data_IF_175856576346
#
_entry.id   IF_175856576346
#
_cell.length_a   1.000
_cell.length_b   1.000
_cell.length_c   1.000
_cell.angle_alpha   90.00
_cell.angle_beta   90.00
_cell.angle_gamma   90.00
#
_symmetry.space_group_name_H-M   'P 1'
#
loop_
_entity.id
_entity.type
_entity.pdbx_description
1 polymer ?
#
# COMPACT_ATOMS: atom_id res chain seq x y z
N UNK A 1 -33.90 -4.29 2.39
CA UNK A 1 -33.74 -5.31 1.47
C UNK A 1 -34.77 -6.58 1.09
N UNK A 2 -35.09 -6.87 -0.01
CA UNK A 2 -36.31 -8.18 -0.22
C UNK A 2 -35.74 -8.87 0.53
N UNK A 3 -34.73 -9.51 1.29
CA UNK A 3 -34.14 -10.38 1.90
C UNK A 3 -34.48 -10.04 3.54
N UNK A 4 -35.06 -8.95 3.83
CA UNK A 4 -35.26 -8.72 4.76
C UNK A 4 -33.80 -8.32 5.94
N UNK A 5 -32.60 -8.30 5.32
CA UNK A 5 -31.25 -7.77 6.04
C UNK A 5 -31.06 -6.58 6.67
N UNK A 6 -30.65 -6.51 8.23
CA UNK A 6 -30.75 -5.34 8.73
C UNK A 6 -29.71 -4.34 7.62
N UNK A 7 -29.28 -2.52 8.50
CA UNK A 7 -28.91 -2.00 7.61
C UNK A 7 -27.43 -2.03 8.45
N UNK A 8 -26.23 -2.22 8.06
CA UNK A 8 -24.70 -2.52 9.08
C UNK A 8 -24.24 -1.63 8.83
N UNK A 9 -24.23 -0.65 7.52
CA UNK A 9 -23.17 0.39 6.93
C UNK A 9 -23.71 1.38 6.05
N UNK A 10 -23.03 2.70 6.12
CA UNK A 10 -24.11 3.68 5.56
C UNK A 10 -23.40 4.33 4.89
N UNK A 11 -22.87 4.55 3.33
CA UNK A 11 -22.38 5.20 2.72
C UNK A 11 -22.42 6.73 3.00
N UNK A 12 -20.84 7.58 3.06
CA UNK A 12 -20.37 8.78 3.44
C UNK A 12 -21.44 10.20 2.45
N UNK A 13 -22.55 10.19 2.94
CA UNK A 13 -23.27 11.19 1.89
C UNK A 13 -22.60 12.42 1.65
N UNK A 14 -22.85 13.13 0.75
CA UNK A 14 -22.59 14.50 0.01
C UNK A 14 -23.10 15.58 0.09
N UNK A 15 -22.57 17.03 0.15
CA UNK A 15 -23.71 18.01 0.38
C UNK A 15 -25.09 17.63 -0.82
N UNK A 16 -24.93 16.93 -1.82
CA UNK A 16 -26.12 16.74 -2.88
C UNK A 16 -26.72 15.11 -2.63
N UNK A 17 -26.42 14.45 -1.74
CA UNK A 17 -26.83 12.96 -1.70
C UNK A 17 -26.87 12.28 -0.39
N UNK A 18 -27.96 12.15 0.16
CA UNK A 18 -28.01 11.86 1.78
C UNK A 18 -27.77 10.41 1.60
N UNK A 19 -26.85 9.89 2.80
CA UNK A 19 -26.51 8.70 3.15
C UNK A 19 -27.33 7.50 2.71
N UNK A 20 -26.91 6.19 1.98
CA UNK A 20 -27.69 5.21 1.71
C UNK A 20 -27.02 4.33 2.28
N UNK A 21 -27.92 2.97 2.44
CA UNK A 21 -26.88 1.67 3.27
C UNK A 21 -26.10 1.09 1.85
N UNK A 22 -25.11 0.84 3.00
CA UNK A 22 -23.70 0.42 2.13
C UNK A 22 -24.10 -0.97 1.46
N UNK A 23 -23.32 -1.28 0.51
CA UNK A 23 -23.19 -2.86 0.10
C UNK A 23 -21.58 -2.99 -0.18
N UNK A 24 -20.62 -2.07 0.54
CA UNK A 24 -19.39 -2.19 0.04
C UNK A 24 -19.03 -3.72 0.81
N UNK A 25 -17.67 -3.87 0.50
CA UNK A 25 -16.54 -5.17 0.85
C UNK A 25 -17.08 -5.57 2.28
N UNK A 26 -16.94 -4.14 3.28
CA UNK A 26 -17.03 -4.39 4.87
C UNK A 26 -18.36 -4.39 5.32
N UNK A 27 -19.56 -4.18 4.28
CA UNK A 27 -20.66 -4.20 4.65
C UNK A 27 -21.03 -5.54 4.43
N UNK A 28 -20.97 -6.04 3.11
CA UNK A 28 -21.09 -7.30 3.00
C UNK A 28 -20.39 -8.51 3.95
N UNK A 29 -19.13 -8.11 4.43
CA UNK A 29 -18.29 -8.99 5.41
C UNK A 29 -19.37 -8.70 6.74
N UNK A 30 -19.75 -7.72 7.02
CA UNK A 30 -20.60 -7.36 8.03
C UNK A 30 -21.73 -8.47 8.28
N UNK A 31 -22.41 -8.59 7.40
CA UNK A 31 -23.72 -9.60 7.12
C UNK A 31 -23.14 -10.98 7.24
N UNK A 32 -22.01 -11.27 6.91
CA UNK A 32 -21.93 -12.77 7.08
C UNK A 32 -21.30 -13.21 8.40
N UNK A 33 -21.28 -12.20 9.35
CA UNK A 33 -20.78 -12.32 10.61
C UNK A 33 -21.60 -12.57 11.54
N UNK A 34 -23.15 -11.57 10.70
CA UNK A 34 -24.03 -11.83 11.61
C UNK A 34 -24.64 -13.43 12.25
N UNK A 35 -25.00 -13.71 13.15
CA UNK A 35 -25.30 -14.91 13.86
C UNK A 35 -26.81 -15.02 13.40
N UNK A 36 -27.37 -13.74 13.01
CA UNK A 36 -28.83 -14.06 12.56
C UNK A 36 -29.38 -14.53 10.90
N UNK A 37 -28.38 -14.40 10.06
CA UNK A 37 -28.24 -14.52 9.11
C UNK A 37 -29.44 -16.42 9.09
N UNK A 38 -30.13 -16.42 7.64
CA UNK A 38 -30.27 -17.71 6.90
C UNK A 38 -29.19 -17.76 6.12
N UNK A 39 -29.81 -19.47 6.03
CA UNK A 39 -28.36 -20.21 4.87
C UNK A 39 -29.00 -19.16 3.16
N UNK A 40 -30.19 -19.06 3.01
CA UNK A 40 -30.34 -18.16 1.78
C UNK A 40 -29.42 -16.60 1.52
N UNK A 41 -29.92 -16.18 2.87
CA UNK A 41 -29.21 -15.05 2.97
C UNK A 41 -27.66 -14.89 2.72
N UNK A 42 -27.16 -15.98 3.24
CA UNK A 42 -25.43 -16.05 3.04
C UNK A 42 -25.28 -16.39 1.88
N UNK A 43 -26.20 -17.26 1.38
CA UNK A 43 -25.86 -17.35 -0.67
C UNK A 43 -25.68 -16.33 -1.12
N UNK A 44 -26.97 -15.54 -0.93
CA UNK A 44 -27.34 -14.77 -1.55
C UNK A 44 -25.64 -13.57 -0.74
N UNK A 45 -25.23 -13.44 -0.03
CA UNK A 45 -24.15 -12.39 -0.18
C UNK A 45 -23.24 -13.15 -0.71
N UNK A 46 -22.77 -14.21 -0.71
CA UNK A 46 -21.60 -15.03 -1.06
C UNK A 46 -21.34 -15.05 -2.49
N UNK A 47 -22.53 -14.99 -3.61
CA UNK A 47 -23.08 -15.10 -4.87
C UNK A 47 -23.07 -13.55 -5.36
N UNK A 48 -23.19 -12.73 -4.39
CA UNK A 48 -23.17 -11.01 -4.67
C UNK A 48 -21.57 -10.99 -5.05
N UNK A 49 -20.84 -11.16 -3.92
CA UNK A 49 -19.40 -10.96 -3.57
C UNK A 49 -18.83 -11.81 -4.60
N UNK A 50 -19.11 -13.38 -5.04
CA UNK A 50 -18.55 -13.70 -6.47
C UNK A 50 -18.71 -13.26 -7.77
N UNK A 51 -19.95 -13.06 -7.93
CA UNK A 51 -20.28 -11.97 -9.21
C UNK A 51 -20.10 -10.71 -9.26
N UNK A 52 -19.67 -10.22 -8.15
CA UNK A 52 -19.07 -9.06 -8.14
C UNK A 52 -17.51 -8.55 -8.62
N UNK A 53 -16.65 -10.14 -7.96
CA UNK A 53 -15.26 -10.13 -8.30
C UNK A 53 -15.31 -10.57 -10.00
N UNK A 54 -15.59 -11.54 -10.10
CA UNK A 54 -15.66 -11.75 -11.65
C UNK A 54 -16.07 -11.11 -12.68
N UNK A 55 -17.34 -10.21 -12.59
CA UNK A 55 -18.29 -9.04 -13.33
C UNK A 55 -16.72 -7.71 -13.24
N UNK A 56 -16.16 -7.35 -12.24
CA UNK A 56 -15.46 -6.68 -12.36
C UNK A 56 -13.72 -7.05 -13.35
N UNK A 57 -13.35 -8.53 -13.17
CA UNK A 57 -12.39 -9.24 -14.06
C UNK A 57 -12.64 -9.30 -15.33
N UNK A 58 -14.17 -9.67 -15.91
CA UNK A 58 -14.41 -9.43 -17.16
C UNK A 58 -14.58 -8.37 -17.77
N UNK A 59 -15.26 -7.21 -16.86
CA UNK A 59 -15.46 -6.02 -17.74
C UNK A 59 -14.52 -4.81 -17.91
N UNK A 60 -13.67 -4.92 -16.28
CA UNK A 60 -12.39 -4.03 -16.15
C UNK A 60 -11.32 -4.16 -16.62
N UNK A 61 -10.85 -5.93 -17.29
CA UNK A 61 -9.63 -6.55 -17.59
C UNK A 61 -9.82 -7.38 -18.83
N UNK A 62 -10.46 -8.39 -19.07
CA UNK A 62 -10.66 -9.33 -20.25
C UNK A 62 -10.97 -8.72 -21.36
N UNK A 63 -12.10 -7.79 -21.16
CA UNK A 63 -13.03 -7.53 -22.73
C UNK A 63 -12.28 -6.27 -22.95
N UNK A 64 -11.31 -5.32 -22.14
CA UNK A 64 -10.57 -4.77 -22.60
C UNK A 64 -9.20 -5.42 -23.54
N UNK A 65 -8.76 -6.66 -22.66
CA UNK A 65 -7.61 -7.12 -23.17
C UNK A 65 -7.98 -7.35 -24.79
N UNK A 66 -8.90 -7.94 -25.13
CA UNK A 66 -9.62 -8.54 -26.44
C UNK A 66 -9.90 -7.73 -27.40
N UNK A 67 -10.25 -6.47 -26.69
CA UNK A 67 -11.11 -5.27 -27.51
C UNK A 67 -9.20 -4.50 -27.87
N UNK A 68 -8.65 -4.21 -27.17
CA UNK A 68 -7.41 -2.94 -26.96
C UNK A 68 -6.28 -3.75 -27.69
N UNK A 69 -6.07 -5.12 -27.88
CA UNK A 69 -5.18 -5.90 -28.10
C UNK A 69 -4.71 -5.46 -29.85
N UNK A 70 -3.41 -5.55 -30.21
CA UNK A 70 -2.95 -5.38 -31.41
C UNK A 70 -1.75 -6.53 -32.01
N UNK A 71 -2.21 -7.54 -32.36
CA UNK A 71 -1.28 -8.16 -32.60
C UNK A 71 -0.41 -9.50 -31.29
N UNK A 72 -1.63 -9.52 -30.34
CA UNK A 72 -1.71 -9.84 -29.04
C UNK A 72 -0.56 -9.54 -28.12
N UNK A 73 -0.49 -8.18 -28.43
CA UNK A 73 0.07 -7.14 -27.74
C UNK A 73 -0.78 -6.24 -27.14
N UNK A 74 -0.75 -5.87 -25.62
CA UNK A 74 -1.38 -4.52 -25.35
C UNK A 74 -0.72 -3.13 -25.26
N UNK A 75 -1.21 -1.75 -25.73
CA UNK A 75 -0.14 -0.91 -25.49
C UNK A 75 -0.91 -0.12 -24.77
N UNK A 76 -0.70 -0.03 -22.89
CA UNK A 76 -1.09 0.80 -21.73
C UNK A 76 -0.75 2.29 -22.04
N UNK A 77 -1.56 3.27 -22.13
CA UNK A 77 -1.07 4.55 -22.23
C UNK A 77 -0.91 5.34 -21.12
N UNK A 78 0.68 6.06 -20.74
CA UNK A 78 1.02 6.73 -19.31
C UNK A 78 0.78 8.20 -19.61
N UNK A 79 0.31 8.94 -18.89
CA UNK A 79 -0.26 10.27 -18.96
C UNK A 79 1.10 10.45 -17.67
N UNK A 80 2.03 11.72 -17.78
CA UNK A 80 3.14 11.78 -17.39
C UNK A 80 2.87 12.91 -16.09
N UNK A 81 1.64 13.71 -16.47
CA UNK A 81 1.12 14.79 -15.88
C UNK A 81 0.03 14.97 -15.17
N UNK A 82 0.29 14.39 -14.03
CA UNK A 82 -0.64 14.43 -13.52
C UNK A 82 -0.59 15.03 -12.12
N UNK A 83 -1.45 15.34 -10.99
CA UNK A 83 -1.36 16.26 -10.00
C UNK A 83 -0.26 16.01 -8.90
N UNK A 84 -0.41 14.67 -8.84
CA UNK A 84 0.55 14.11 -7.20
C UNK A 84 1.89 13.86 -7.70
N UNK A 85 2.21 14.05 -8.94
CA UNK A 85 3.78 13.56 -9.25
C UNK A 85 3.74 12.00 -10.11
N UNK A 86 3.24 10.97 -9.75
CA UNK A 86 2.93 10.07 -10.23
C UNK A 86 2.76 9.98 -11.73
N UNK A 87 2.19 8.23 -12.26
CA UNK A 87 1.93 8.28 -13.48
C UNK A 87 0.26 8.03 -13.04
N UNK A 88 -0.67 8.34 -14.15
CA UNK A 88 -1.43 7.42 -14.71
C UNK A 88 -1.67 6.55 -15.57
N UNK A 89 -2.13 5.63 -15.64
CA UNK A 89 -2.34 4.61 -16.88
C UNK A 89 -4.00 4.37 -17.74
N UNK A 90 -4.45 4.58 -18.46
CA UNK A 90 -5.54 4.23 -19.07
C UNK A 90 -5.36 3.59 -20.82
N UNK A 91 -6.09 2.92 -20.83
CA UNK A 91 -6.64 2.19 -22.38
C UNK A 91 -5.70 1.18 -22.70
N UNK A 92 -5.63 -0.16 -21.98
CA UNK A 92 -5.78 -0.12 -20.54
C UNK A 92 -5.06 0.04 -19.42
N UNK A 93 -5.73 -0.05 -18.38
CA UNK A 93 -5.16 0.30 -17.09
C UNK A 93 -4.30 -0.31 -16.35
N UNK A 94 -2.86 -0.33 -16.88
CA UNK A 94 -1.69 -1.66 -16.16
C UNK A 94 -1.63 -1.25 -14.64
N UNK A 95 -2.13 0.01 -14.02
CA UNK A 95 -1.81 0.18 -12.75
C UNK A 95 -2.63 -0.50 -11.87
N UNK A 96 -3.89 -0.74 -12.08
CA UNK A 96 -5.23 -1.69 -11.23
C UNK A 96 -5.05 -2.51 -11.87
N UNK A 97 -4.95 -3.53 -12.15
CA UNK A 97 -4.28 -4.95 -12.82
C UNK A 97 -4.71 -5.56 -11.31
N UNK A 98 -5.44 -6.69 -11.24
CA UNK A 98 -5.90 -7.68 -9.92
C UNK A 98 -5.12 -8.87 -10.07
N UNK A 99 -4.72 -9.99 -9.34
CA UNK A 99 -3.73 -10.52 -9.20
C UNK A 99 -4.81 -11.89 -10.59
N UNK A 100 -5.42 -12.12 -10.28
CA UNK A 100 -6.28 -12.70 -11.89
C UNK A 100 -6.00 -11.61 -13.13
N UNK A 101 -6.38 -10.86 -12.98
CA UNK A 101 -6.13 -9.92 -14.41
C UNK A 101 -4.91 -10.69 -14.61
N UNK A 102 -3.61 -10.27 -14.31
CA UNK A 102 -2.04 -10.30 -14.26
C UNK A 102 -1.96 -11.98 -14.66
N UNK A 103 -2.44 -12.87 -14.62
CA UNK A 103 -2.41 -14.10 -15.21
C UNK A 103 -2.40 -14.21 -16.44
N UNK A 104 -3.35 -13.60 -16.69
CA UNK A 104 -3.55 -13.56 -18.75
C UNK A 104 -2.20 -12.40 -19.45
N UNK A 105 -1.70 -11.47 -18.91
CA UNK A 105 -0.46 -11.29 -19.27
C UNK A 105 0.94 -11.66 -19.34
N UNK A 106 1.30 -12.36 -20.50
CA UNK A 106 2.45 -13.28 -20.99
C UNK A 106 3.83 -12.62 -21.41
N UNK A 107 4.87 -12.71 -20.71
CA UNK A 107 5.56 -12.32 -21.55
C UNK A 107 6.29 -12.50 -23.06
N UNK A 108 6.42 -11.58 -23.88
CA UNK A 108 6.86 -11.72 -25.30
C UNK A 108 7.70 -13.20 -25.31
N UNK A 109 7.62 -13.92 -26.97
CA UNK A 109 8.45 -15.27 -26.89
C UNK A 109 9.62 -14.69 -26.54
N UNK A 110 10.96 -15.93 -26.15
CA UNK A 110 11.70 -16.18 -25.29
C UNK A 110 12.26 -15.16 -24.76
N UNK A 111 11.53 -14.70 -23.65
CA UNK A 111 11.43 -13.48 -22.37
C UNK A 111 11.08 -14.00 -21.84
N UNK A 112 11.51 -13.88 -20.33
CA UNK A 112 10.74 -13.58 -19.37
C UNK A 112 10.61 -12.73 -18.13
N UNK A 113 9.28 -12.39 -17.62
CA UNK A 113 9.03 -11.39 -16.76
C UNK A 113 10.04 -10.91 -15.70
N UNK A 114 10.62 -9.95 -15.24
CA UNK A 114 10.85 -9.42 -14.11
C UNK A 114 10.40 -8.27 -13.13
N UNK A 115 9.69 -8.45 -12.34
CA UNK A 115 8.94 -7.60 -11.27
C UNK A 115 9.32 -7.34 -9.93
N UNK A 116 10.13 -5.73 -10.31
CA UNK A 116 10.91 -5.70 -9.34
C UNK A 116 9.97 -4.23 -7.96
N UNK A 117 9.51 -4.47 -7.15
CA UNK A 117 8.95 -3.96 -5.78
C UNK A 117 9.90 -2.94 -5.00
N UNK A 118 9.50 -1.67 -4.66
CA UNK A 118 10.75 -0.93 -3.94
C UNK A 118 9.63 -1.58 -2.80
N UNK A 119 10.47 -1.91 -1.92
CA UNK A 119 10.63 -2.28 -0.20
C UNK A 119 10.33 -1.06 0.87
N UNK A 120 8.85 -0.63 1.37
CA UNK A 120 8.10 0.29 1.75
C UNK A 120 8.69 1.51 1.07
N UNK A 121 9.07 1.97 0.11
CA UNK A 121 9.72 3.22 0.09
C UNK A 121 9.23 4.59 0.37
N UNK A 122 7.71 4.72 0.67
CA UNK A 122 7.45 5.67 1.17
C UNK A 122 7.69 5.94 2.56
N UNK A 123 7.57 4.61 3.87
CA UNK A 123 8.60 4.90 4.79
C UNK A 123 9.57 5.43 4.72
N UNK A 124 10.64 4.51 4.21
CA UNK A 124 11.73 4.67 4.39
C UNK A 124 12.53 6.20 3.92
N UNK A 125 11.60 6.96 3.04
CA UNK A 125 11.52 8.44 2.71
C UNK A 125 11.31 9.03 3.92
N UNK A 126 9.53 8.66 4.84
CA UNK A 126 9.30 9.08 5.92
C UNK A 126 10.83 9.14 7.31
N UNK A 127 11.27 8.19 7.31
CA UNK A 127 12.70 7.62 8.21
C UNK A 127 13.59 9.26 8.05
N UNK A 128 14.11 8.84 6.93
CA UNK A 128 14.51 10.27 6.18
C UNK A 128 14.29 11.29 6.36
N UNK A 129 13.04 11.95 5.88
CA UNK A 129 12.83 12.85 6.09
C UNK A 129 12.15 13.51 7.58
N UNK A 130 11.85 12.47 8.73
CA UNK A 130 12.10 12.69 10.08
C UNK A 130 12.94 12.92 10.67
N UNK A 131 14.27 12.14 10.29
CA UNK A 131 15.72 12.09 10.70
C UNK A 131 15.96 11.32 12.36
N UNK A 132 14.92 10.33 12.21
CA UNK A 132 14.72 9.37 13.25
C UNK A 132 16.16 8.59 13.26
N UNK A 133 16.86 8.72 14.81
CA UNK A 133 18.27 8.11 14.95
C UNK A 133 17.91 6.71 14.89
N UNK A 134 16.97 6.03 15.97
CA UNK A 134 16.43 4.97 15.91
C UNK A 134 16.15 4.35 14.69
N UNK A 135 15.21 4.56 13.82
CA UNK A 135 15.01 3.67 12.46
C UNK A 135 16.01 3.82 11.23
N UNK A 136 16.78 5.18 11.29
CA UNK A 136 17.69 5.04 10.83
C UNK A 136 19.01 3.84 11.29
N UNK A 137 19.37 3.92 12.33
CA UNK A 137 20.13 3.02 12.63
C UNK A 137 19.77 1.10 12.64
N UNK A 138 18.21 1.38 12.28
CA UNK A 138 17.47 -0.21 12.21
C UNK A 138 17.60 -0.86 10.90
N UNK A 139 18.00 0.62 10.22
CA UNK A 139 18.14 0.75 8.63
C UNK A 139 19.40 0.34 8.17
N UNK A 140 20.31 1.20 8.66
CA UNK A 140 21.42 0.65 8.64
C UNK A 140 22.23 -0.62 9.29
N UNK A 141 21.65 -1.35 9.93
CA UNK A 141 22.06 -2.68 10.72
C UNK A 141 21.15 -3.95 9.50
N UNK A 142 19.99 -3.62 9.43
CA UNK A 142 19.37 -4.48 8.21
C UNK A 142 18.93 -3.62 7.28
N UNK A 143 19.21 -2.96 5.77
CA UNK A 143 18.67 -2.73 5.24
C UNK A 143 17.27 -2.98 4.43
N UNK A 144 16.96 -4.39 4.73
CA UNK A 144 15.44 -4.98 4.83
C UNK A 144 14.37 -5.12 5.88
N UNK A 145 14.85 -3.81 6.92
CA UNK A 145 14.07 -3.82 8.10
C UNK A 145 12.89 -2.82 7.60
N UNK A 146 12.10 -4.06 8.21
CA UNK A 146 10.42 -3.74 8.32
C UNK A 146 9.78 -2.86 9.20
N UNK A 147 9.71 -1.54 8.65
CA UNK A 147 9.08 -0.74 9.18
C UNK A 147 7.75 -0.78 10.42
N UNK A 148 6.62 -1.48 9.45
CA UNK A 148 5.88 -2.05 10.13
C UNK A 148 6.33 -2.97 11.01
N UNK A 149 7.05 -3.76 11.15
CA UNK A 149 7.16 -5.14 12.19
C UNK A 149 8.03 -3.98 13.45
N UNK A 150 8.78 -2.88 12.94
CA UNK A 150 9.39 -2.22 14.21
C UNK A 150 8.82 -1.24 14.65
N UNK A 151 7.36 -0.94 14.05
CA UNK A 151 6.52 -0.06 15.09
C UNK A 151 5.56 -1.57 15.69
N UNK A 152 5.21 -1.94 15.18
CA UNK A 152 4.95 -3.25 15.97
C UNK A 152 5.38 -4.07 17.43
N UNK A 153 6.43 -3.93 17.32
CA UNK A 153 7.78 -4.14 18.47
C UNK A 153 7.59 -3.21 19.59
N UNK A 154 7.68 -1.83 18.49
CA UNK A 154 7.58 -0.92 19.58
C UNK A 154 6.30 -0.19 20.21
N UNK A 155 4.98 -0.67 19.49
CA UNK A 155 4.08 -0.53 20.75
C UNK A 155 3.11 -1.72 20.98
N UNK A 156 4.13 -2.80 20.90
CA UNK A 156 3.41 -4.28 21.29
C UNK A 156 2.16 -4.60 21.21
N UNK A 157 2.02 -4.60 19.51
CA UNK A 157 0.97 -4.82 18.96
C UNK A 157 1.30 -5.76 17.49
N UNK A 158 0.20 -6.60 16.94
CA UNK A 158 0.54 -7.01 16.00
C UNK A 158 0.99 -6.47 14.64
N UNK A 159 1.47 -7.27 13.96
CA UNK A 159 1.98 -6.27 12.81
C UNK A 159 0.87 -5.66 11.87
N UNK A 160 0.08 -6.39 11.74
CA UNK A 160 -1.20 -5.87 10.81
C UNK A 160 -1.82 -4.44 10.60
N UNK A 161 -2.39 -4.62 12.34
CA UNK A 161 -2.25 -3.22 13.27
C UNK A 161 -1.28 -2.46 13.12
N UNK A 162 0.02 -2.49 13.42
CA UNK A 162 0.70 -1.49 12.98
C UNK A 162 0.94 -1.39 12.19
N UNK A 163 0.81 -1.66 10.81
CA UNK A 163 0.77 -1.46 9.47
C UNK A 163 -0.19 -0.12 9.07
N UNK A 164 -1.51 -0.64 9.39
CA UNK A 164 -2.64 0.30 9.65
C UNK A 164 -2.60 1.64 10.51
N UNK A 165 -1.85 1.79 11.12
CA UNK A 165 -1.82 2.48 12.43
C UNK A 165 -0.11 3.60 11.23
N UNK A 166 0.37 2.82 10.60
CA UNK A 166 1.75 3.23 10.05
C UNK A 166 1.10 4.33 8.68
N UNK A 167 0.32 3.72 7.87
CA UNK A 167 -0.49 4.58 6.62
C UNK A 167 -1.53 5.27 7.47
N UNK A 168 -2.02 5.45 8.52
CA UNK A 168 -3.07 6.23 8.98
C UNK A 168 -2.13 7.79 9.90
N UNK A 169 -1.32 7.77 10.52
CA UNK A 169 -0.51 8.41 10.59
C UNK A 169 0.51 9.32 9.67
N UNK A 170 1.22 8.10 8.89
CA UNK A 170 1.82 9.28 7.70
C UNK A 170 0.96 9.40 6.93
N UNK A 171 0.01 9.52 6.60
CA UNK A 171 -0.89 10.54 5.86
C UNK A 171 -1.61 11.35 6.43
N UNK A 172 -1.30 11.01 7.56
CA UNK A 172 -1.94 12.69 8.21
C UNK A 172 -2.90 12.56 9.07
N UNK A 173 -3.55 10.95 9.87
CA UNK A 173 -4.09 10.76 10.92
C UNK A 173 -4.24 11.59 11.91
N UNK A 174 -5.19 11.93 12.91
CA UNK A 174 -4.35 12.21 13.95
C UNK A 174 -5.04 11.07 14.78
N UNK A 175 -5.12 11.27 16.20
CA UNK A 175 -4.81 10.75 17.71
C UNK A 175 -6.70 9.94 17.43
N UNK A 176 -7.60 10.48 17.09
CA UNK A 176 -8.67 10.50 16.79
C UNK A 176 -9.23 9.25 15.87
N UNK A 177 -8.38 9.61 15.17
CA UNK A 177 -9.05 8.61 13.93
C UNK A 177 -8.19 7.44 13.89
N UNK A 178 -6.78 7.13 14.61
CA UNK A 178 -5.81 6.27 15.16
C UNK A 178 -6.78 5.17 16.19
N UNK A 179 -7.29 5.92 17.09
CA UNK A 179 -8.08 5.16 18.04
C UNK A 179 -8.93 4.24 17.80
N UNK A 180 -9.73 5.28 17.20
CA UNK A 180 -11.52 4.67 16.67
C UNK A 180 -10.70 3.23 15.42
N UNK A 181 -9.95 3.65 14.63
CA UNK A 181 -9.12 2.27 13.81
C UNK A 181 -8.95 1.32 14.48
N UNK A 182 -8.38 1.37 15.65
CA UNK A 182 -7.17 0.21 16.62
C UNK A 182 -8.63 0.06 17.45
N UNK A 183 -9.45 0.35 18.01
CA UNK A 183 -10.66 0.20 18.70
C UNK A 183 -11.68 -1.08 17.80
N UNK A 184 -11.26 -1.11 16.97
CA UNK A 184 -12.31 -1.59 15.77
C UNK A 184 -11.16 -2.94 15.44
N UNK A 185 -10.22 -2.92 15.71
CA UNK A 185 -9.13 -4.16 15.15
C UNK A 185 -9.24 -5.30 15.33
N UNK A 186 -9.81 -6.17 14.79
CA UNK A 186 -10.45 -7.44 15.78
C UNK A 186 -9.46 -8.59 16.41
N UNK A 187 -8.32 -8.53 16.22
CA UNK A 187 -6.92 -8.70 16.37
C UNK A 187 -6.31 -8.29 17.81
N UNK A 188 -6.85 -7.30 17.65
CA UNK A 188 -6.45 -6.50 19.10
C UNK A 188 -7.81 -6.09 20.02
N UNK A 189 -9.03 -6.22 19.84
CA UNK A 189 -10.37 -6.50 20.47
C UNK A 189 -11.01 -7.91 21.16
N UNK A 190 -10.18 -8.64 20.66
CA UNK A 190 -10.34 -9.54 20.89
C UNK A 190 -9.88 -10.35 22.29
N UNK A 191 -8.50 -10.38 22.47
CA UNK A 191 -7.66 -10.07 23.50
C UNK A 191 -8.28 -9.34 24.72
N UNK A 192 -8.83 -8.06 24.94
CA UNK A 192 -9.57 -7.47 25.62
C UNK A 192 -10.81 -7.67 25.97
N UNK A 193 -11.55 -8.40 24.76
CA UNK A 193 -12.90 -9.84 25.19
C UNK A 193 -12.64 -10.20 26.12
N UNK A 194 -11.40 -11.05 25.99
CA UNK A 194 -11.02 -12.42 27.05
C UNK A 194 -10.89 -11.77 27.62
N UNK A 195 -10.15 -10.56 28.27
CA UNK A 195 -9.86 -10.09 29.68
C UNK A 195 -11.00 -9.64 30.14
N UNK A 196 -11.99 -9.00 29.44
CA UNK A 196 -13.01 -8.22 30.46
C UNK A 196 -14.11 -9.61 30.79
N UNK A 197 -14.54 -10.67 30.14
CA UNK A 197 -15.02 -12.03 30.27
C UNK A 197 -14.65 -12.54 31.68
N UNK A 198 -12.67 -12.43 31.89
CA UNK A 198 -12.36 -13.05 32.60
C UNK A 198 -12.55 -12.06 34.27
N UNK A 199 -12.48 -11.14 33.79
CA UNK A 199 -13.37 -9.87 35.26
C UNK A 199 -14.39 -10.39 35.32
N UNK A 200 -15.59 -10.60 34.32
CA UNK A 200 -17.21 -10.83 35.11
C UNK A 200 -16.83 -12.43 35.71
N UNK A 201 -16.21 -13.36 35.34
CA UNK A 201 -16.28 -14.59 35.47
C UNK A 201 -15.32 -14.50 36.70
N UNK A 202 -14.28 -13.58 37.32
CA UNK A 202 -13.68 -13.45 38.51
C UNK A 202 -14.42 -12.76 39.36
N UNK A 203 -15.94 -12.44 38.60
CA UNK A 203 -16.86 -11.20 39.85
C UNK A 203 -16.27 -10.09 40.27
N UNK A 204 -15.53 -9.28 39.27
CA UNK A 204 -14.02 -8.00 39.45
C UNK A 204 -15.16 -6.98 38.92
N UNK A 205 -16.47 -7.69 37.75
CA UNK A 205 -17.37 -6.50 37.15
C UNK A 205 -18.58 -6.89 36.85
N UNK A 206 -19.66 -6.08 36.89
CA UNK A 206 -20.77 -6.32 36.65
C UNK A 206 -20.83 -6.67 34.98
N UNK A 207 -21.87 -7.78 35.05
CA UNK A 207 -22.01 -8.03 33.72
C UNK A 207 -22.93 -6.91 32.56
N UNK A 208 -23.45 -6.09 33.51
CA UNK A 208 -24.01 -4.54 33.07
C UNK A 208 -23.34 -3.91 32.38
N UNK A 209 -22.25 -3.78 32.71
CA UNK A 209 -21.12 -2.79 32.33
C UNK A 209 -19.82 -3.45 31.46
N UNK A 210 -20.24 -4.38 31.24
CA UNK A 210 -19.45 -5.44 30.30
C UNK A 210 -19.20 -4.50 28.39
N UNK A 211 -20.01 -4.18 27.99
CA UNK A 211 -19.43 -3.00 26.81
C UNK A 211 -18.89 -1.96 27.05
N UNK A 212 -19.64 -1.34 27.99
CA UNK A 212 -18.83 0.33 28.59
C UNK A 212 -17.49 -0.04 28.94
N UNK A 213 -16.86 -0.80 29.60
CA UNK A 213 -15.55 -1.19 30.34
C UNK A 213 -14.62 -1.25 28.95
N UNK A 214 -15.50 -2.80 28.19
CA UNK A 214 -14.94 -3.08 26.66
C UNK A 214 -14.26 -1.94 26.13
N UNK A 215 -15.35 -1.07 25.84
CA UNK A 215 -14.91 0.44 24.79
C UNK A 215 -13.73 1.37 25.13
N UNK A 216 -14.16 1.17 26.74
CA UNK A 216 -12.71 2.49 27.51
C UNK A 216 -11.74 1.48 27.43
N UNK A 217 -11.21 0.00 27.09
CA UNK A 217 -10.53 -0.83 27.33
C UNK A 217 -9.42 -0.01 25.92
N UNK A 218 -10.30 -0.75 24.53
CA UNK A 218 -9.99 -0.12 23.46
C UNK A 218 -9.45 1.08 23.79
N UNK A 219 -10.43 1.96 23.69
CA UNK A 219 -9.83 3.32 23.52
C UNK A 219 -8.72 3.67 24.17
N UNK A 220 -8.31 3.39 25.58
CA UNK A 220 -7.16 3.28 26.44
C UNK A 220 -6.20 2.84 25.27
N UNK A 221 -6.06 0.97 25.03
CA UNK A 221 -5.17 0.80 24.03
C UNK A 221 -4.38 1.14 23.12
N UNK A 222 -6.03 1.70 22.27
CA UNK A 222 -5.58 2.58 21.33
C UNK A 222 -4.98 4.15 20.89
N UNK A 223 -5.12 4.41 22.44
CA UNK A 223 -4.41 5.82 22.81
C UNK A 223 -2.96 5.55 23.41
N UNK A 224 -2.70 4.07 23.77
CA UNK A 224 -1.13 4.01 24.48
C UNK A 224 -0.69 3.53 23.07
N UNK A 225 -1.05 3.49 21.72
CA UNK A 225 -0.29 2.77 20.63
C UNK A 225 -0.06 3.94 20.17
N UNK A 226 -1.07 5.45 20.24
CA UNK A 226 -0.59 6.07 19.72
C UNK A 226 0.34 7.45 20.35
N UNK A 227 0.81 7.12 21.40
CA UNK A 227 1.26 7.90 22.55
C UNK A 227 2.94 7.13 22.10
N UNK A 228 2.86 5.75 22.54
CA UNK A 228 3.77 5.16 22.39
C UNK A 228 4.53 5.63 20.85
N UNK A 229 4.20 5.03 20.08
CA UNK A 229 3.88 5.77 18.35
C UNK A 229 4.84 6.89 18.27
N UNK A 230 4.46 8.37 18.75
CA UNK A 230 4.85 9.45 18.78
C UNK A 230 5.97 9.80 19.66
N UNK A 231 5.91 8.86 20.88
CA UNK A 231 7.38 9.11 21.53
C UNK A 231 8.54 8.56 21.15
N UNK A 232 8.34 7.40 20.47
CA UNK A 232 9.48 6.64 19.70
C UNK A 232 9.84 6.90 18.07
N UNK A 233 8.89 7.55 17.73
CA UNK A 233 9.26 8.36 16.21
C UNK A 233 8.84 10.19 16.72
N UNK A 234 9.42 10.68 17.20
CA UNK A 234 9.10 11.90 17.17
C UNK A 234 8.74 12.88 16.17
N UNK A 235 10.09 12.55 15.22
CA UNK A 235 10.20 13.46 14.15
C UNK A 235 9.05 13.46 12.96
N UNK A 236 8.32 12.75 12.86
CA UNK A 236 6.82 12.43 12.41
C UNK A 236 5.76 13.52 12.88
N UNK A 237 5.68 14.23 13.70
CA UNK A 237 5.22 15.11 14.56
C UNK A 237 5.45 16.50 13.97
N UNK A 238 6.92 16.39 14.20
CA UNK A 238 7.58 17.87 13.81
C UNK A 238 7.38 17.91 12.36
N UNK A 239 7.73 17.31 11.31
CA UNK A 239 7.85 17.24 10.05
C UNK A 239 6.21 17.51 9.85
N UNK A 240 5.58 16.05 10.04
CA UNK A 240 3.94 17.17 9.64
C UNK A 240 3.79 18.81 9.86
N UNK A 241 4.09 18.81 10.93
CA UNK A 241 3.30 20.70 11.18
C UNK A 241 4.37 21.11 9.93
N UNK A 242 5.82 21.00 10.07
CA UNK A 242 6.66 22.08 9.57
C UNK A 242 5.67 22.24 7.67
N UNK A 243 6.18 20.46 7.20
CA UNK A 243 5.04 20.57 6.08
C UNK A 243 4.30 21.55 6.11
N UNK A 244 3.01 21.34 6.97
CA UNK A 244 2.29 21.80 7.09
C UNK A 244 1.89 23.58 6.72
N UNK A 245 2.67 24.04 7.90
CA UNK A 245 2.96 25.42 7.74
C UNK A 245 3.81 25.88 6.42
N UNK A 246 4.30 25.34 5.91
CA UNK A 246 5.06 25.88 4.43
C UNK A 246 4.20 25.56 3.79
N UNK A 247 3.40 24.13 3.60
CA UNK A 247 2.52 24.56 2.37
C UNK A 247 1.27 25.72 3.08
N UNK A 248 1.26 25.90 4.15
CA UNK A 248 0.06 27.11 4.27
C UNK A 248 0.81 28.51 3.70
N UNK A 249 1.76 28.54 3.87
CA UNK A 249 2.91 29.94 3.98
C UNK A 249 2.97 29.78 2.50
N UNK A 250 3.32 29.04 1.30
CA UNK A 250 3.75 29.03 0.48
C UNK A 250 2.72 28.67 -0.77
N UNK A 251 1.72 28.52 -0.47
CA UNK A 251 0.62 27.50 -1.38
C UNK A 251 1.26 25.85 -1.85
N UNK A 252 2.54 25.50 -1.52
CA UNK A 252 2.64 24.56 -2.01
C UNK A 252 4.07 23.41 -0.94
N UNK A 253 4.54 22.05 -1.19
CA UNK A 253 5.34 21.48 -0.67
C UNK A 253 6.43 21.20 -2.12
N UNK A 254 7.45 20.59 -1.60
CA UNK A 254 8.32 20.36 -2.25
C UNK A 254 8.93 19.23 -1.54
N UNK A 255 9.17 18.08 -2.65
CA UNK A 255 9.98 16.53 -2.49
C UNK A 255 11.68 16.87 -2.48
N UNK A 256 12.40 15.97 -2.82
CA UNK A 256 13.96 15.75 -2.29
C UNK A 256 14.04 16.28 -3.76
N UNK A 257 13.60 15.75 -5.29
CA UNK A 257 14.09 16.34 -6.36
C UNK A 257 13.72 17.70 -6.78
N UNK A 258 13.08 18.72 -5.53
CA UNK A 258 12.63 19.87 -5.53
C UNK A 258 10.92 19.60 -6.78
N UNK A 259 10.76 18.78 -6.78
CA UNK A 259 9.18 19.27 -7.33
C UNK A 259 8.13 19.41 -6.28
N UNK A 260 7.65 20.41 -6.90
CA UNK A 260 6.35 21.34 -6.34
C UNK A 260 5.19 20.33 -6.26
N UNK A 261 4.21 20.51 -5.44
CA UNK A 261 2.81 19.86 -5.21
C UNK A 261 2.28 21.05 -4.76
N UNK A 262 1.12 21.62 -5.18
CA UNK A 262 0.21 22.62 -4.49
C UNK A 262 -0.57 21.92 -3.92
N UNK A 263 -1.36 22.66 -2.44
CA UNK A 263 -2.64 22.28 -1.99
C UNK A 263 -2.99 23.39 -1.49
N UNK A 264 -3.91 23.50 -1.42
CA UNK A 264 -5.37 24.65 -1.05
C UNK A 264 -4.68 24.61 0.36
N UNK A 265 -4.80 25.33 0.88
CA UNK A 265 -4.86 26.01 2.97
C UNK A 265 -5.62 24.89 3.28
N UNK A 266 -6.75 24.16 3.19
CA UNK A 266 -7.70 23.57 3.80
C UNK A 266 -7.16 21.87 3.93
N UNK A 267 -5.88 21.72 3.20
CA UNK A 267 -5.78 20.41 2.53
C UNK A 267 -3.97 20.53 3.18
N UNK A 268 -3.36 21.32 3.75
CA UNK A 268 -1.91 21.93 3.83
C UNK A 268 -1.58 20.46 4.83
N UNK A 269 -2.37 20.12 5.96
CA UNK A 269 -2.05 18.85 6.67
C UNK A 269 -1.90 17.81 6.01
N UNK A 270 -1.97 17.31 4.68
CA UNK A 270 -1.72 16.72 3.81
C UNK A 270 0.11 16.88 3.26
N UNK A 271 0.37 17.37 4.05
CA UNK A 271 1.71 18.17 2.68
C UNK A 271 2.86 17.20 3.10
N UNK A 272 3.09 16.52 3.95
CA UNK A 272 4.31 15.67 4.06
C UNK A 272 4.05 14.86 3.12
N UNK A 273 2.70 14.02 3.26
CA UNK A 273 2.34 13.01 2.68
C UNK A 273 2.65 13.21 0.79
N UNK A 274 1.54 13.79 0.41
CA UNK A 274 1.99 14.29 -0.69
C UNK A 274 3.20 14.35 -1.46
N UNK A 275 4.18 15.27 -0.27
CA UNK A 275 5.47 14.92 -0.57
C UNK A 275 6.74 14.14 -0.65
N UNK A 276 6.37 13.17 0.15
CA UNK A 276 6.65 11.64 0.30
C UNK A 276 6.43 10.98 -1.18
N UNK A 277 4.93 10.99 -1.25
CA UNK A 277 4.54 9.94 -2.38
C UNK A 277 4.92 10.28 -4.04
N UNK A 278 5.20 12.24 -3.76
CA UNK A 278 5.80 12.25 -4.83
C UNK A 278 6.99 12.21 -4.85
N UNK A 279 7.77 11.78 -4.02
CA UNK A 279 9.20 11.87 -4.35
C UNK A 279 9.49 10.32 -4.32
N UNK A 280 9.32 9.50 -4.16
CA UNK A 280 8.88 7.89 -4.43
C UNK A 280 8.88 7.54 -5.87
N UNK A 281 7.92 8.32 -6.60
CA UNK A 281 7.82 8.18 -8.13
C UNK A 281 8.66 8.86 -8.90
N UNK A 282 9.32 10.07 -8.19
CA UNK A 282 10.64 10.80 -8.30
C UNK A 282 11.31 10.07 -8.43
N UNK A 283 12.04 9.02 -7.52
CA UNK A 283 13.22 7.95 -7.35
C UNK A 283 12.35 7.24 -8.60
N UNK A 284 11.10 6.28 -8.66
CA UNK A 284 11.00 5.51 -9.59
C UNK A 284 11.08 6.06 -11.05
N UNK A 285 10.76 7.51 -11.29
CA UNK A 285 11.30 7.94 -12.94
C UNK A 285 12.69 7.85 -12.86
N UNK A 286 13.23 8.44 -12.10
CA UNK A 286 14.77 8.49 -11.99
C UNK A 286 15.44 7.16 -12.12
N UNK A 287 15.26 5.95 -11.56
CA UNK A 287 15.78 4.64 -12.00
C UNK A 287 15.20 4.07 -12.95
N UNK A 288 13.91 4.25 -13.36
CA UNK A 288 13.48 3.84 -14.42
C UNK A 288 14.70 4.31 -16.14
N UNK A 289 14.74 5.29 -16.13
CA UNK A 289 15.46 6.24 -16.76
C UNK A 289 17.00 5.78 -16.93
N UNK A 290 17.59 5.61 -15.53
CA UNK A 290 18.71 5.05 -15.67
C UNK A 290 19.11 3.27 -15.80
N UNK A 291 17.98 2.41 -16.09
CA UNK A 291 17.62 1.12 -16.48
C UNK A 291 17.40 1.22 -18.05
N UNK A 292 16.91 2.38 -18.22
CA UNK A 292 16.35 2.44 -19.81
C UNK A 292 17.34 2.01 -21.34
N UNK A 293 16.95 0.63 -21.63
CA UNK A 293 18.00 0.00 -22.71
C UNK A 293 18.17 1.61 -23.94
N UNK A 294 17.16 2.79 -24.22
CA UNK A 294 17.46 4.22 -24.71
C UNK A 294 18.66 4.48 -24.40
N UNK A 295 19.25 4.56 -23.02
CA UNK A 295 19.91 5.87 -22.51
C UNK A 295 21.06 4.91 -21.78
N UNK A 296 21.27 3.26 -21.55
CA UNK A 296 21.94 2.67 -20.74
C UNK A 296 21.84 1.78 -21.76
N UNK A 297 23.62 2.17 -22.25
CA UNK A 297 24.16 0.48 -23.30
C UNK A 297 24.27 -0.77 -22.72
N UNK A 298 24.72 -1.01 -21.01
CA UNK A 298 24.59 -2.10 -20.88
C UNK A 298 23.21 -2.83 -20.19
N UNK A 299 22.17 -1.86 -20.43
CA UNK A 299 20.98 -2.60 -19.97
C UNK A 299 20.33 -2.89 -21.45
N UNK A 300 20.72 -2.45 -22.38
CA UNK A 300 20.60 -2.76 -24.26
C UNK A 300 20.78 -4.12 -24.54
N UNK A 301 22.64 -3.99 -23.86
CA UNK A 301 23.58 -5.62 -24.62
C UNK A 301 22.69 -6.47 -23.68
N UNK A 302 22.29 -6.70 -22.49
CA UNK A 302 21.52 -7.21 -21.48
C UNK A 302 20.01 -7.72 -22.44
N UNK A 303 19.66 -7.49 -23.18
CA UNK A 303 18.39 -7.20 -23.69
C UNK A 303 17.37 -7.10 -22.69
N UNK A 304 17.22 -6.06 -21.61
CA UNK A 304 16.59 -5.56 -20.67
C UNK A 304 15.37 -5.00 -21.43
N UNK A 305 14.10 -5.10 -21.29
CA UNK A 305 12.87 -4.64 -22.00
C UNK A 305 11.93 -3.35 -20.68
N UNK A 306 11.39 -2.73 -20.82
CA UNK A 306 10.64 -2.33 -19.50
C UNK A 306 9.18 -2.15 -20.37
N UNK A 307 8.21 -2.64 -19.54
CA UNK A 307 6.97 -2.99 -19.91
C UNK A 307 6.15 -2.17 -19.28
N UNK A 308 6.25 -1.90 -18.00
CA UNK A 308 4.86 -1.33 -17.17
C UNK A 308 5.51 -0.42 -16.03
N UNK A 309 4.83 0.19 -15.39
CA UNK A 309 5.20 1.40 -14.17
C UNK A 309 4.26 1.10 -13.19
N UNK A 310 3.80 -0.01 -12.08
CA UNK A 310 2.99 0.44 -11.20
C UNK A 310 3.34 0.90 -9.99
N UNK A 311 3.26 2.34 -10.01
CA UNK A 311 3.80 2.90 -8.90
C UNK A 311 4.94 3.18 -8.25
N UNK A 312 5.46 1.80 -7.27
CA UNK A 312 6.27 1.53 -6.91
C UNK A 312 6.64 0.16 -7.34
N UNK A 313 6.12 -0.81 -8.36
CA UNK A 313 6.59 -1.11 -8.87
C UNK A 313 6.96 -1.53 -10.26
N UNK A 314 8.29 -1.99 -11.17
CA UNK A 314 8.66 -1.54 -12.40
C UNK A 314 8.68 -3.36 -13.22
N UNK A 315 7.58 -3.70 -14.00
CA UNK A 315 7.61 -4.54 -15.06
C UNK A 315 8.76 -4.03 -15.94
N UNK A 316 9.54 -5.27 -15.94
CA UNK A 316 10.53 -5.97 -17.21
C UNK A 316 10.58 -7.21 -17.76
N UNK A 317 11.31 -7.55 -18.81
CA UNK A 317 11.50 -8.65 -19.38
C UNK A 317 13.19 -8.98 -19.55
N UNK A 318 13.95 -9.98 -19.64
CA UNK A 318 15.22 -10.54 -20.12
C UNK A 318 14.83 -11.61 -20.91
N UNK A 319 15.88 -11.83 -21.85
CA UNK A 319 15.92 -13.22 -22.26
C UNK A 319 15.70 -14.52 -21.06
N UNK A 320 15.26 -15.32 -21.77
CA UNK A 320 14.94 -16.38 -20.69
C UNK A 320 15.79 -17.25 -20.67
N UNK A 321 17.14 -17.24 -21.26
CA UNK A 321 18.32 -18.03 -20.52
C UNK A 321 19.38 -16.65 -19.56
N UNK A 322 18.52 -15.73 -19.50
CA UNK A 322 19.28 -14.68 -18.39
C UNK A 322 18.32 -14.31 -16.87
N UNK A 323 17.11 -15.50 -17.08
CA UNK A 323 16.08 -14.46 -15.94
C UNK A 323 16.65 -15.19 -14.73
N UNK A 324 17.49 -15.43 -14.54
CA UNK A 324 18.43 -16.18 -13.00
C UNK A 324 19.77 -15.93 -12.77
N UNK A 325 20.55 -15.07 -13.89
CA UNK A 325 21.97 -14.96 -14.37
C UNK A 325 21.96 -13.49 -12.90
N UNK A 326 22.96 -14.43 -12.09
CA UNK A 326 23.25 -13.17 -10.91
C UNK A 326 23.92 -11.82 -11.62
N UNK A 327 24.59 -11.66 -12.39
CA UNK A 327 25.30 -10.43 -13.20
C UNK A 327 24.17 -9.79 -13.36
N UNK A 328 22.96 -10.22 -14.03
CA UNK A 328 22.06 -9.62 -14.66
C UNK A 328 21.38 -8.60 -13.40
N UNK A 329 21.23 -10.20 -12.31
CA UNK A 329 20.25 -9.16 -11.44
C UNK A 329 20.86 -8.22 -10.46
N UNK A 330 22.05 -8.55 -10.21
CA UNK A 330 22.92 -7.64 -9.51
C UNK A 330 23.20 -6.85 -10.33
N UNK A 331 23.28 -6.13 -11.46
CA UNK A 331 23.62 -4.80 -12.47
C UNK A 331 22.14 -4.45 -12.28
N UNK A 332 20.58 -4.59 -11.89
CA UNK A 332 19.44 -4.04 -11.83
C UNK A 332 18.93 -3.98 -10.65
N UNK A 333 19.65 -4.46 -9.87
CA UNK A 333 19.54 -4.30 -8.45
C UNK A 333 20.19 -3.39 -8.08
N UNK A 334 21.44 -2.82 -8.26
CA UNK A 334 22.34 -1.97 -8.10
C UNK A 334 21.95 -0.45 -8.86
N UNK A 335 21.55 -0.52 -10.21
CA UNK A 335 20.85 0.58 -10.97
C UNK A 335 19.08 0.98 -10.18
N UNK A 336 18.85 0.18 -10.01
CA UNK A 336 17.48 0.76 -8.84
C UNK A 336 17.67 1.37 -7.92
N UNK A 337 18.46 0.63 -7.11
CA UNK A 337 18.58 0.88 -5.73
C UNK A 337 19.42 2.28 -5.20
N UNK A 338 20.05 2.82 -6.58
CA UNK A 338 20.94 3.69 -5.96
C UNK A 338 20.38 5.09 -6.85
N UNK A 339 19.78 5.68 -6.21
CA UNK A 339 19.11 6.78 -6.60
C UNK A 339 19.95 8.19 -6.45
N UNK A 340 19.65 8.96 -7.80
CA UNK A 340 20.48 9.91 -7.80
C UNK A 340 20.53 10.70 -6.63
N UNK A 341 19.88 11.33 -5.54
CA UNK A 341 19.39 11.47 -4.49
C UNK A 341 20.08 11.07 -3.09
N UNK A 342 21.01 11.43 -2.76
CA UNK A 342 21.64 10.87 -1.37
C UNK A 342 20.66 10.70 -0.14
N UNK A 343 20.49 9.77 0.19
CA UNK A 343 19.35 9.05 0.98
C UNK A 343 20.28 9.03 2.56
N UNK A 344 19.70 8.57 3.88
CA UNK A 344 20.44 8.55 4.56
C UNK A 344 20.03 6.99 5.24
N UNK A 345 18.90 6.24 4.49
CA UNK A 345 19.03 4.94 4.80
C UNK A 345 19.23 4.39 3.38
N UNK A 346 19.30 3.04 2.72
CA UNK A 346 19.27 2.52 1.44
C UNK A 346 17.81 2.06 1.39
N UNK A 347 17.79 2.42 -0.53
CA UNK A 347 16.44 1.96 -1.02
C UNK A 347 16.80 0.74 -1.52
N UNK A 348 15.58 -0.48 -1.29
CA UNK A 348 15.77 -1.50 -1.27
C UNK A 348 14.84 -2.24 -2.38
N UNK A 349 15.02 -2.99 -3.43
CA UNK A 349 14.13 -4.00 -4.14
C UNK A 349 13.91 -5.31 -3.53
N UNK A 350 12.65 -5.44 -4.24
CA UNK A 350 12.36 -7.35 -4.15
C UNK A 350 11.78 -7.61 -5.31
N UNK A 351 12.56 -8.56 -6.14
CA UNK A 351 12.38 -9.28 -7.29
C UNK A 351 11.63 -10.30 -7.46
N UNK A 352 10.95 -10.49 -8.50
CA UNK A 352 10.60 -11.97 -8.81
C UNK A 352 10.46 -11.88 -10.29
N UNK A 353 10.40 -13.51 -11.13
CA UNK A 353 10.29 -13.60 -11.86
C UNK A 353 9.69 -14.49 -12.82
N UNK A 354 9.41 -14.52 -14.40
CA UNK A 354 8.61 -15.48 -14.67
C UNK A 354 8.59 -15.54 -15.94
N UNK A 355 8.70 -16.98 -16.47
CA UNK A 355 8.48 -16.88 -17.99
C UNK A 355 6.65 -17.16 -18.28
N UNK A 356 6.46 -17.61 -17.50
CA UNK A 356 4.81 -17.83 -17.72
C UNK A 356 3.73 -16.63 -17.57
N UNK A 357 3.81 -15.48 -17.01
CA UNK A 357 2.87 -14.75 -16.97
C UNK A 357 3.67 -13.79 -15.70
N UNK A 358 2.96 -12.59 -15.46
CA UNK A 358 3.20 -11.14 -14.58
C UNK A 358 2.64 -11.92 -13.79
N UNK A 359 1.35 -12.57 -12.57
CA UNK A 359 1.53 -13.42 -11.81
C UNK A 359 2.16 -13.71 -10.95
N UNK A 360 3.05 -14.81 -12.02
CA UNK A 360 3.36 -15.47 -11.38
C UNK A 360 5.36 -14.81 -10.88
N UNK A 361 5.53 -13.96 -11.82
CA UNK A 361 6.41 -13.25 -11.47
C UNK A 361 6.38 -11.99 -9.93
N UNK A 362 5.40 -12.49 -9.47
CA UNK A 362 5.35 -11.91 -8.02
C UNK A 362 6.67 -12.42 -7.35
N UNK A 363 7.61 -11.42 -6.61
CA UNK A 363 8.54 -11.53 -5.97
C UNK A 363 8.24 -12.83 -4.54
N UNK A 364 7.05 -12.65 -3.77
CA UNK A 364 6.39 -13.79 -3.28
C UNK A 364 5.95 -15.25 -3.82
N UNK A 365 5.82 -15.47 -4.83
CA UNK A 365 6.02 -16.75 -5.61
C UNK A 365 7.38 -17.29 -5.79
N UNK A 366 8.23 -16.89 -6.87
CA UNK A 366 9.19 -16.62 -7.84
C UNK A 366 10.12 -15.49 -7.66
N UNK A 367 10.94 -15.72 -5.88
CA UNK A 367 11.64 -14.85 -5.60
C UNK A 367 13.30 -14.91 -6.50
N UNK A 368 13.61 -13.47 -6.65
CA UNK A 368 15.18 -13.77 -7.66
C UNK A 368 16.29 -13.49 -6.03
N UNK A 369 16.83 -14.49 -6.08
CA UNK A 369 17.98 -14.49 -5.18
C UNK A 369 18.81 -12.89 -5.14
N UNK A 370 18.99 -12.60 -4.36
CA UNK A 370 19.56 -11.19 -3.95
C UNK A 370 21.13 -11.35 -4.08
N UNK A 371 21.72 -11.23 -4.75
CA UNK A 371 23.08 -10.75 -5.33
C UNK A 371 23.99 -9.95 -4.23
N UNK A 372 24.87 -10.28 -3.75
CA UNK A 372 25.74 -9.37 -2.48
C UNK A 372 26.66 -8.57 -3.25
#
# INVERSE_FOLDING_TARGET
>A
NQFGLPVVEWTDGSETKAPQPSFDKIALKTYLDLKSITDEQRSAIELTQKFRKTSILVGMFLEPYIEKHVGGYLHPTYNQIIRTGRTSCSEPNFQQLDKRAKTYILPPLGRSFWSFDYSQIEFRLLVHVTDDASAIKAYGENPFTDFHSLVAEWCGIPRRPAKNVNFAIGYGGGEKKVVSMLSAEPVLTNSLLDSVDKMIADGKLDIKKRDMVFRQLCQKKGKEVYDTYHRTFPGIRIMTRKAEMLTKKRGYVKNGYGRRRHLPRRMAYKGLNSSVQGWAMDIMKDRMTAISPRFNPKAKELGIRIHAVVHDELLMSVPTNDEQNPVVIKFVQDTLESPSVKLKIPIRTVGGFSSLNWREADSELHPLQRVQ
#
